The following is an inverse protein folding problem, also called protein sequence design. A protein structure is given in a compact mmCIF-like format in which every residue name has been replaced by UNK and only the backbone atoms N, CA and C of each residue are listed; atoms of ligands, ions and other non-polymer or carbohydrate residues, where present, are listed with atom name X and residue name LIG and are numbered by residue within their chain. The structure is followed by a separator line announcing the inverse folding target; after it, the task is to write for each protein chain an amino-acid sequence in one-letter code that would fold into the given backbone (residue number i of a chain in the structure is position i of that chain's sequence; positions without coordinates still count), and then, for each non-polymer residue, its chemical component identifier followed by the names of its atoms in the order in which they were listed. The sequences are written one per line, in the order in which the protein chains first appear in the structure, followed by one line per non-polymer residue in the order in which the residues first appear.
data_IF_302982714582
#
_entry.id   IF_302982714582
#
_cell.length_a   1.000
_cell.length_b   1.000
_cell.length_c   1.000
_cell.angle_alpha   90.00
_cell.angle_beta   90.00
_cell.angle_gamma   90.00
#
_symmetry.space_group_name_H-M   'P 1'
#
loop_
_entity.id
_entity.type
_entity.pdbx_description
1 polymer ?
#
# COMPACT_ATOMS: atom_id res chain seq x y z
N UNK A 1 -2.67 -6.35 -0.48
CA UNK A 1 -3.14 -6.92 1.08
C UNK A 1 -2.50 -7.34 1.87
N UNK A 2 -1.23 -8.43 1.35
CA UNK A 2 -0.21 -8.91 1.76
C UNK A 2 0.68 -7.99 2.90
N UNK A 3 1.10 -6.78 2.23
CA UNK A 3 1.98 -6.33 3.01
C UNK A 3 1.22 -5.38 4.13
N UNK A 4 -0.27 -5.55 3.94
CA UNK A 4 -1.08 -4.63 5.14
C UNK A 4 -0.99 -5.40 5.90
N UNK A 5 -1.19 -7.08 5.98
CA UNK A 5 -1.22 -8.13 6.65
C UNK A 5 0.08 -8.60 7.52
N UNK A 6 0.91 -8.36 6.82
CA UNK A 6 2.86 -8.34 7.41
C UNK A 6 2.94 -7.95 8.57
N UNK A 7 2.46 -6.25 8.00
CA UNK A 7 2.47 -5.34 8.88
C UNK A 7 1.39 -5.69 10.25
N UNK A 8 0.71 -6.06 10.21
CA UNK A 8 -0.62 -5.94 11.40
C UNK A 8 -0.15 -7.21 12.20
N UNK A 9 0.81 -8.38 11.47
CA UNK A 9 1.02 -9.49 11.97
C UNK A 9 2.33 -9.05 12.59
N UNK A 10 3.13 -8.15 12.44
CA UNK A 10 4.47 -7.73 13.43
C UNK A 10 4.37 -6.71 14.03
N UNK A 11 3.41 -6.11 14.18
CA UNK A 11 2.92 -4.70 15.05
C UNK A 11 3.55 -4.57 16.75
N UNK A 12 3.61 -5.84 16.79
CA UNK A 12 4.29 -6.33 18.01
C UNK A 12 5.95 -6.76 18.26
N UNK A 13 6.28 -7.08 17.11
CA UNK A 13 7.50 -8.09 17.24
C UNK A 13 8.82 -6.69 17.41
N UNK A 14 9.32 -7.22 18.21
CA UNK A 14 10.50 -6.67 18.65
C UNK A 14 11.89 -7.15 18.15
N UNK A 15 11.81 -8.33 17.28
CA UNK A 15 13.08 -8.67 17.30
C UNK A 15 12.71 -9.45 15.53
N UNK A 16 12.84 -8.89 14.78
CA UNK A 16 13.19 -9.47 13.54
C UNK A 16 13.61 -10.75 13.07
N UNK A 17 13.61 -11.52 11.80
CA UNK A 17 14.05 -12.64 11.38
C UNK A 17 15.84 -12.61 11.57
N UNK A 18 16.43 -11.71 11.29
CA UNK A 18 18.11 -11.44 11.13
C UNK A 18 18.57 -11.04 12.42
N UNK A 19 17.62 -10.70 13.79
CA UNK A 19 17.98 -10.47 14.70
C UNK A 19 18.67 -8.65 14.98
N UNK A 20 18.12 -8.03 14.06
CA UNK A 20 19.15 -6.66 13.85
C UNK A 20 17.51 -5.67 14.43
N UNK A 21 16.98 -6.15 15.20
CA UNK A 21 16.54 -5.34 16.18
C UNK A 21 14.59 -4.78 15.50
N UNK A 22 13.78 -4.09 15.67
CA UNK A 22 12.40 -4.31 15.73
C UNK A 22 11.50 -4.21 14.56
N UNK A 23 10.59 -5.09 13.93
CA UNK A 23 9.99 -5.25 12.62
C UNK A 23 9.50 -3.63 12.44
N UNK A 24 10.12 -3.04 11.16
CA UNK A 24 10.04 -2.10 10.32
C UNK A 24 8.73 -2.25 9.08
N UNK A 25 7.56 -1.13 9.41
CA UNK A 25 6.76 -0.93 8.39
C UNK A 25 6.96 -0.93 6.85
N UNK A 26 6.87 -1.60 6.21
CA UNK A 26 6.41 -1.85 4.95
C UNK A 26 5.59 -0.99 3.95
N UNK A 27 5.93 0.05 3.13
CA UNK A 27 4.89 0.64 2.28
C UNK A 27 5.39 0.20 1.01
N UNK A 28 4.55 0.28 -0.02
CA UNK A 28 4.30 0.02 -1.10
C UNK A 28 4.41 1.36 -1.85
N UNK A 29 5.16 1.41 -2.98
CA UNK A 29 5.29 2.35 -4.04
C UNK A 29 4.82 2.00 -5.55
N UNK A 30 3.55 2.84 -6.03
CA UNK A 30 3.05 2.59 -6.34
C UNK A 30 3.23 3.75 -8.19
N UNK A 31 3.57 3.19 -9.04
CA UNK A 31 3.89 3.82 -10.40
C UNK A 31 3.01 3.94 -11.13
N UNK A 32 2.11 4.83 -12.25
CA UNK A 32 1.44 4.94 -13.42
C UNK A 32 2.25 3.99 -14.02
N UNK A 33 1.67 3.03 -15.35
CA UNK A 33 1.88 2.09 -15.94
C UNK A 33 1.89 2.79 -17.40
N UNK A 34 1.22 4.26 -17.47
CA UNK A 34 1.38 5.21 -19.02
C UNK A 34 1.69 6.46 -18.28
N UNK A 35 3.47 6.40 -18.46
CA UNK A 35 3.98 8.15 -18.25
C UNK A 35 3.47 8.55 -19.26
N UNK A 36 2.75 8.50 -20.26
CA UNK A 36 2.75 9.84 -21.64
C UNK A 36 2.27 10.92 -21.23
N UNK A 37 2.73 11.92 -21.19
CA UNK A 37 3.19 13.11 -20.78
C UNK A 37 2.14 13.65 -20.92
N UNK A 38 1.00 13.94 -20.36
CA UNK A 38 0.12 14.98 -20.37
C UNK A 38 0.47 16.60 -21.26
N UNK A 39 0.92 16.49 -22.17
CA UNK A 39 1.84 17.39 -23.28
C UNK A 39 0.73 17.82 -24.16
N UNK A 40 -0.22 18.67 -24.20
CA UNK A 40 -1.05 19.12 -25.24
C UNK A 40 -0.76 20.04 -26.20
N UNK A 41 -0.19 20.09 -27.38
CA UNK A 41 0.25 20.36 -28.47
C UNK A 41 -0.43 21.89 -28.72
N UNK A 42 0.23 23.41 -28.11
CA UNK A 42 -0.41 24.49 -28.45
C UNK A 42 -1.29 24.43 -30.21
N UNK A 43 -0.72 23.64 -31.27
CA UNK A 43 -0.38 23.75 -32.29
C UNK A 43 -2.04 22.87 -32.61
N UNK A 44 -2.09 21.27 -32.02
CA UNK A 44 -3.07 20.70 -32.69
C UNK A 44 -3.99 20.25 -30.90
N UNK A 45 -4.89 21.31 -30.69
CA UNK A 45 -5.79 21.15 -29.21
C UNK A 45 -6.50 19.89 -29.05
N UNK A 46 -6.59 19.35 -30.54
CA UNK A 46 -7.51 17.81 -30.49
C UNK A 46 -6.78 16.49 -30.85
N UNK A 47 -5.57 16.97 -31.07
CA UNK A 47 -4.85 15.33 -31.19
C UNK A 47 -3.87 15.09 -29.86
N UNK A 48 -3.72 13.72 -29.78
CA UNK A 48 -2.90 13.31 -28.59
C UNK A 48 -3.83 13.44 -27.21
N UNK A 49 -5.14 12.84 -27.53
CA UNK A 49 -6.16 12.75 -25.71
C UNK A 49 -5.03 11.82 -25.21
N UNK A 50 -4.46 11.97 -23.82
CA UNK A 50 -3.88 11.01 -23.19
C UNK A 50 -4.74 9.99 -23.07
N UNK A 51 -4.50 8.96 -23.43
CA UNK A 51 -5.51 7.41 -23.90
C UNK A 51 -5.68 7.21 -22.65
N UNK A 52 -6.82 6.81 -22.13
CA UNK A 52 -6.82 5.87 -20.44
C UNK A 52 -6.05 5.37 -19.74
N UNK A 53 -5.74 5.93 -18.35
CA UNK A 53 -5.10 5.97 -17.73
C UNK A 53 -4.77 4.51 -17.50
N UNK A 54 -4.13 3.41 -17.71
CA UNK A 54 -3.95 2.08 -16.94
C UNK A 54 -3.36 1.73 -15.91
N UNK A 55 -3.81 2.34 -15.06
CA UNK A 55 -4.15 2.32 -13.70
C UNK A 55 -2.72 2.17 -13.50
N UNK A 56 -1.97 1.60 -12.10
CA UNK A 56 -0.91 1.60 -11.43
C UNK A 56 -0.25 0.57 -11.29
N UNK A 57 1.02 -0.26 -11.24
CA UNK A 57 2.10 -1.31 -10.59
C UNK A 57 2.62 -0.50 -9.42
N UNK A 58 3.00 -1.75 -8.84
CA UNK A 58 3.97 -1.54 -7.83
C UNK A 58 5.12 -1.47 -8.62
N UNK A 59 5.75 -0.39 -7.96
CA UNK A 59 7.67 -0.19 -7.64
C UNK A 59 8.40 -1.20 -7.02
N UNK A 60 7.92 -0.82 -6.10
CA UNK A 60 8.57 -1.52 -4.95
C UNK A 60 8.05 -1.35 -3.67
N UNK A 61 8.95 -2.36 -2.49
CA UNK A 61 7.94 -2.51 -1.32
C UNK A 61 9.37 -1.77 -0.67
N UNK A 62 9.17 -0.72 0.28
CA UNK A 62 10.38 -0.18 1.46
C UNK A 62 9.87 -0.32 2.40
N UNK A 63 10.68 -0.40 3.42
CA UNK A 63 10.41 -0.17 5.27
C UNK A 63 10.93 1.39 5.40
N UNK A 64 9.66 1.60 6.10
CA UNK A 64 9.76 2.81 6.57
C UNK A 64 10.53 3.07 7.52
N UNK A 65 11.57 4.67 7.54
CA UNK A 65 12.96 4.85 8.13
C UNK A 65 12.51 5.71 9.29
N UNK A 66 10.78 6.29 9.27
CA UNK A 66 10.51 6.43 10.12
C UNK A 66 10.67 6.29 11.82
N UNK A 67 11.23 6.88 12.70
CA UNK A 67 11.36 6.68 14.50
C UNK A 67 10.79 5.55 14.54
N UNK A 68 11.36 4.48 15.48
CA UNK A 68 10.79 3.35 16.21
C UNK A 68 9.77 3.86 17.42
N UNK A 69 8.71 3.25 18.02
CA UNK A 69 8.32 4.00 19.13
C UNK A 69 9.16 2.91 20.06
N UNK A 70 9.33 4.23 21.36
CA UNK A 70 10.12 3.63 22.54
C UNK A 70 8.96 3.87 23.85
N UNK A 71 8.63 2.66 23.81
CA UNK A 71 7.67 2.08 25.84
C UNK A 71 9.10 2.22 26.54
N UNK A 72 8.46 2.64 27.79
CA UNK A 72 9.30 2.39 28.71
C UNK A 72 8.87 0.83 29.04
N UNK A 73 9.22 -0.10 29.81
CA UNK A 73 9.17 -1.38 30.20
C UNK A 73 10.73 -2.03 30.41
N UNK A 74 11.01 -1.84 31.77
CA UNK A 74 12.34 -2.25 32.07
C UNK A 74 12.15 -4.15 32.15
N UNK A 75 10.30 -4.46 32.47
CA UNK A 75 11.04 -5.80 32.79
C UNK A 75 11.18 -7.09 31.42
N UNK A 76 10.66 -6.56 30.34
CA UNK A 76 10.78 -6.98 28.82
C UNK A 76 12.16 -7.22 28.71
N UNK A 77 12.37 -8.56 27.94
CA UNK A 77 13.99 -9.13 28.05
C UNK A 77 14.34 -8.35 26.94
N UNK A 78 13.66 -7.41 25.44
CA UNK A 78 14.46 -6.46 24.67
C UNK A 78 14.06 -5.56 25.33
N UNK A 79 14.61 -5.09 26.61
CA UNK A 79 14.74 -3.44 26.65
C UNK A 79 15.95 -3.34 27.22
N UNK A 80 16.04 -1.76 26.53
CA UNK A 80 17.94 -1.70 26.91
C UNK A 80 18.35 -1.21 27.98
N UNK A 81 19.85 -2.08 27.51
CA UNK A 81 20.33 -2.25 28.94
C UNK A 81 21.45 -1.46 29.29
N UNK A 82 21.92 -0.83 28.28
CA UNK A 82 22.36 0.27 28.31
C UNK A 82 22.51 1.54 28.11
N UNK A 83 23.02 2.99 28.31
CA UNK A 83 22.96 4.39 27.89
C UNK A 83 21.71 4.67 28.36
N UNK A 84 21.31 5.99 27.44
CA UNK A 84 20.30 7.09 28.37
C UNK A 84 18.96 6.86 28.11
N UNK A 85 18.96 5.84 27.71
CA UNK A 85 17.35 5.12 26.94
C UNK A 85 17.21 3.24 27.80
N UNK A 86 17.70 3.39 28.84
CA UNK A 86 17.58 2.52 29.97
C UNK A 86 16.47 1.88 30.19
N UNK A 87 15.98 0.74 30.16
CA UNK A 87 14.51 0.03 30.29
C UNK A 87 13.12 1.08 29.30
N UNK A 88 13.89 1.24 28.02
CA UNK A 88 12.64 1.58 27.15
C UNK A 88 12.83 0.22 25.84
N UNK A 89 12.22 -0.32 25.51
CA UNK A 89 11.99 -1.13 24.18
C UNK A 89 11.60 -0.22 23.12
N UNK A 90 11.75 -0.98 22.06
CA UNK A 90 11.80 -0.08 20.92
C UNK A 90 11.01 -1.23 20.21
N UNK A 91 9.73 -0.49 19.75
CA UNK A 91 8.68 -1.20 19.08
C UNK A 91 8.79 -0.76 17.68
N UNK A 92 8.14 -1.55 16.91
CA UNK A 92 7.59 -1.57 15.50
C UNK A 92 6.81 -0.07 15.25
N UNK A 93 7.12 -0.19 13.68
CA UNK A 93 6.50 1.51 13.29
C UNK A 93 5.27 1.08 13.18
N UNK A 94 4.62 0.37 13.44
CA UNK A 94 3.38 0.21 13.03
C UNK A 94 2.03 0.02 13.75
N UNK A 95 1.17 1.58 13.29
CA UNK A 95 -0.01 1.51 13.87
C UNK A 95 -1.22 0.61 13.06
N UNK A 96 -1.52 -0.05 13.77
CA UNK A 96 -2.77 -1.36 13.83
C UNK A 96 -4.29 -0.50 13.29
N UNK A 97 -4.13 0.41 13.84
CA UNK A 97 -6.05 1.44 13.37
C UNK A 97 -5.14 1.79 11.46
N UNK A 98 -4.28 2.66 11.68
CA UNK A 98 -4.25 3.09 10.29
C UNK A 98 -4.07 1.90 9.22
N UNK A 99 -3.08 0.67 9.99
CA UNK A 99 -3.20 -0.96 9.16
C UNK A 99 -4.59 -0.94 8.44
N UNK A 100 -5.42 -1.19 9.41
CA UNK A 100 -6.63 -1.87 9.15
C UNK A 100 -7.71 -0.74 8.54
N UNK A 101 -7.50 0.53 8.57
CA UNK A 101 -8.53 1.62 7.38
C UNK A 101 -7.63 1.41 6.19
N UNK A 102 -6.54 1.12 6.25
CA UNK A 102 -5.84 0.79 4.83
C UNK A 102 -6.32 -0.47 4.36
N UNK A 103 -6.52 -1.10 4.82
CA UNK A 103 -7.03 -2.83 4.43
C UNK A 103 -8.41 -2.79 4.10
N UNK A 104 -9.36 -2.16 4.39
CA UNK A 104 -10.63 -1.69 4.12
C UNK A 104 -10.93 -0.89 3.15
N UNK A 105 -10.09 0.05 3.00
CA UNK A 105 -10.07 0.69 1.95
C UNK A 105 -9.22 -0.32 0.70
N UNK A 106 -8.37 -0.51 0.34
CA UNK A 106 -8.26 -1.47 -0.38
C UNK A 106 -9.16 -2.38 -0.64
N UNK A 107 -9.79 -3.02 -0.10
CA UNK A 107 -10.99 -4.31 -0.23
C UNK A 107 -12.14 -3.30 -1.12
N UNK A 108 -12.33 -2.41 -0.64
CA UNK A 108 -13.49 -1.39 -0.82
C UNK A 108 -12.91 -1.34 -2.50
N UNK A 109 -11.81 -0.58 -2.88
CA UNK A 109 -11.31 -0.19 -3.74
C UNK A 109 -11.31 -1.68 -4.56
N UNK A 110 -10.92 -3.10 -4.25
CA UNK A 110 -11.31 -3.58 -5.66
C UNK A 110 -12.32 -4.44 -5.55
N UNK A 111 -13.43 -4.54 -4.75
CA UNK A 111 -14.87 -4.88 -5.08
C UNK A 111 -15.37 -3.74 -5.66
N UNK A 112 -15.00 -2.68 -5.63
CA UNK A 112 -15.36 -1.77 -6.69
C UNK A 112 -14.96 -1.90 -8.20
N UNK A 113 -13.38 -2.06 -8.21
CA UNK A 113 -13.54 -2.70 -9.70
C UNK A 113 -13.58 -3.64 -9.91
N UNK A 114 -13.99 -4.89 -9.49
CA UNK A 114 -14.84 -6.22 -9.59
C UNK A 114 -15.76 -6.30 -10.51
N UNK A 115 -16.87 -4.93 -9.46
CA UNK A 115 -17.83 -4.69 -10.18
C UNK A 115 -17.81 -3.98 -11.45
N UNK A 116 -17.01 -2.73 -11.41
CA UNK A 116 -17.12 -1.79 -12.79
C UNK A 116 -16.71 -3.02 -13.73
N UNK A 117 -16.12 -4.21 -13.89
CA UNK A 117 -15.49 -4.93 -14.86
C UNK A 117 -17.26 -5.84 -15.06
N UNK A 118 -17.22 -6.28 -14.25
CA UNK A 118 -18.74 -7.08 -14.27
C UNK A 118 -19.58 -6.18 -14.92
N UNK A 119 -20.06 -5.19 -14.71
CA UNK A 119 -20.93 -3.98 -15.13
C UNK A 119 -20.64 -3.87 -16.86
N UNK A 120 -19.51 -3.44 -17.53
CA UNK A 120 -18.91 -3.06 -18.48
C UNK A 120 -18.54 -4.69 -19.42
N UNK A 121 -18.94 -5.73 -18.75
CA UNK A 121 -18.89 -7.18 -19.31
C UNK A 121 -20.42 -7.56 -20.20
N UNK A 122 -21.59 -6.77 -19.00
CA UNK A 122 -22.75 -6.76 -19.04
C UNK A 122 -22.87 -5.69 -20.47
N UNK A 123 -22.45 -4.88 -20.12
CA UNK A 123 -22.88 -3.61 -21.31
C UNK A 123 -22.03 -4.40 -22.56
N UNK A 124 -21.44 -5.12 -22.59
CA UNK A 124 -20.66 -5.51 -24.01
C UNK A 124 -21.51 -6.53 -24.15
N UNK A 125 -21.93 -7.62 -23.42
CA UNK A 125 -22.78 -8.68 -23.96
C UNK A 125 -23.92 -7.78 -24.63
N UNK A 126 -24.65 -7.00 -23.94
CA UNK A 126 -26.18 -6.84 -24.63
C UNK A 126 -25.84 -5.71 -25.80
N UNK A 127 -24.41 -5.31 -25.96
CA UNK A 127 -24.42 -4.73 -26.93
C UNK A 127 -24.45 -5.92 -28.01
N UNK A 128 -23.70 -6.78 -28.21
CA UNK A 128 -23.19 -8.06 -29.19
C UNK A 128 -24.47 -8.50 -29.36
N UNK A 129 -25.96 -8.54 -28.44
CA UNK A 129 -27.23 -8.99 -28.07
C UNK A 129 -27.99 -8.32 -29.31
N UNK A 130 -27.86 -6.96 -29.28
CA UNK A 130 -28.23 -5.62 -29.90
C UNK A 130 -27.84 -5.91 -31.92
N UNK A 131 -26.25 -6.16 -32.10
CA UNK A 131 -25.46 -6.16 -33.03
C UNK A 131 -25.80 -7.36 -33.94
N UNK A 132 -26.64 -8.45 -32.92
CA UNK A 132 -26.93 -9.53 -34.25
C UNK A 132 -28.18 -9.46 -34.55
N UNK A 133 -28.98 -8.42 -34.26
CA UNK A 133 -30.42 -7.90 -34.95
C UNK A 133 -30.21 -7.30 -36.58
#
# INVERSE_FOLDING_TARGET
MDVIGNNIANATTTRNTNGDGPFRRDRVILTPVNLRTRWKSPVYPFGIAPGEGKGVKVMKIEKDMSPLRLVYDPTHPDSIQIGPKKGYVEMPNVNIVTEMTDMISASRSYEANVQMITGSKAMFNKALEIGRA
#
